data_IF_794074103898
#
_entry.id   IF_794074103898
#
_cell.length_a   1.000
_cell.length_b   1.000
_cell.length_c   1.000
_cell.angle_alpha   90.00
_cell.angle_beta   90.00
_cell.angle_gamma   90.00
#
_symmetry.space_group_name_H-M   'P 1'
#
loop_
_entity.id
_entity.type
_entity.pdbx_description
1 polymer ?
#
# COMPACT_ATOMS: atom_id res chain seq x y z
N UNK A 1 21.86 -16.27 12.83
CA UNK A 1 20.62 -15.99 12.36
C UNK A 1 19.90 -14.95 12.98
N UNK A 2 20.40 -13.36 12.40
CA UNK A 2 19.56 -12.00 12.99
C UNK A 2 18.15 -12.38 12.26
N UNK A 3 17.30 -12.95 13.77
CA UNK A 3 15.42 -12.42 13.56
C UNK A 3 15.39 -11.39 12.67
N UNK A 4 14.61 -11.75 11.40
CA UNK A 4 14.27 -10.55 10.54
C UNK A 4 13.14 -9.95 10.89
N UNK A 5 13.66 -8.74 11.32
CA UNK A 5 12.71 -8.08 12.43
C UNK A 5 11.45 -7.19 11.32
N UNK A 6 10.38 -7.79 11.07
CA UNK A 6 9.10 -7.26 10.14
C UNK A 6 8.32 -7.06 10.63
N UNK A 7 7.93 -5.67 11.13
CA UNK A 7 6.23 -5.31 11.38
C UNK A 7 5.42 -5.39 10.60
N UNK A 8 4.34 -5.42 10.37
CA UNK A 8 3.13 -4.73 9.39
C UNK A 8 2.61 -3.68 9.95
N UNK A 9 2.73 -2.37 9.36
CA UNK A 9 2.13 -0.72 9.26
C UNK A 9 0.99 -0.57 8.26
N UNK A 10 0.07 -0.44 9.27
CA UNK A 10 -1.35 -0.43 8.20
C UNK A 10 -1.80 1.48 8.51
N UNK A 11 -1.28 2.37 7.67
CA UNK A 11 -1.21 3.54 7.34
C UNK A 11 -2.20 4.31 7.47
N UNK A 12 -2.92 4.76 8.61
CA UNK A 12 -3.96 5.32 8.54
C UNK A 12 -4.44 6.85 9.35
N UNK A 13 -5.42 7.17 9.76
CA UNK A 13 -5.96 8.16 10.54
C UNK A 13 -7.53 8.04 10.68
N UNK A 14 -7.81 9.21 11.87
CA UNK A 14 -9.04 9.34 12.27
C UNK A 14 -10.33 8.86 11.65
N UNK A 15 -10.62 9.49 10.61
CA UNK A 15 -11.47 9.71 9.49
C UNK A 15 -11.84 8.53 8.47
N UNK A 16 -10.83 7.55 8.90
CA UNK A 16 -10.60 6.09 7.98
C UNK A 16 -11.09 5.03 9.53
N UNK A 17 -11.33 5.38 10.60
CA UNK A 17 -11.73 4.90 12.11
C UNK A 17 -13.06 3.35 11.51
N UNK A 18 -13.90 4.30 11.00
CA UNK A 18 -15.33 3.36 10.95
C UNK A 18 -15.11 2.38 9.67
N UNK A 19 -13.62 2.32 9.06
CA UNK A 19 -13.19 1.13 8.33
C UNK A 19 -12.45 0.01 8.80
N UNK A 20 -11.64 0.33 9.74
CA UNK A 20 -10.86 -0.63 11.00
C UNK A 20 -11.29 -1.96 10.89
N UNK A 21 -12.80 -1.85 11.54
CA UNK A 21 -13.29 -3.15 12.13
C UNK A 21 -13.75 -4.05 10.61
N UNK A 22 -13.33 -3.69 9.22
CA UNK A 22 -14.03 -4.45 8.27
C UNK A 22 -12.76 -4.67 7.90
N UNK A 23 -11.72 -3.86 7.77
CA UNK A 23 -10.36 -4.10 7.27
C UNK A 23 -9.70 -5.54 8.30
N UNK A 24 -9.81 -5.22 9.33
CA UNK A 24 -9.17 -6.01 10.20
C UNK A 24 -10.02 -7.51 10.26
N UNK A 25 -11.17 -7.60 9.95
CA UNK A 25 -11.94 -9.04 9.62
C UNK A 25 -11.72 -9.34 8.28
N UNK A 26 -11.56 -8.46 7.67
CA UNK A 26 -10.68 -9.62 6.45
C UNK A 26 -9.33 -9.91 6.28
N UNK A 27 -8.37 -8.87 7.30
CA UNK A 27 -6.97 -9.21 7.79
C UNK A 27 -6.83 -10.76 8.13
N UNK A 28 -7.59 -10.91 9.44
CA UNK A 28 -7.45 -11.80 10.00
C UNK A 28 -8.00 -12.87 9.55
N UNK A 29 -8.95 -12.95 8.85
CA UNK A 29 -9.40 -14.09 7.83
C UNK A 29 -8.88 -14.64 6.77
N UNK A 30 -7.80 -13.60 5.94
CA UNK A 30 -6.85 -14.12 5.65
C UNK A 30 -5.26 -14.28 5.25
N UNK A 31 -5.27 -13.81 7.19
CA UNK A 31 -4.03 -14.19 7.71
C UNK A 31 -3.81 -13.85 8.91
N UNK A 32 -4.71 -14.85 9.09
CA UNK A 32 -4.94 -15.55 10.62
C UNK A 32 -3.35 -15.81 11.24
N UNK A 33 -2.49 -16.72 10.58
CA UNK A 33 -1.11 -17.06 11.24
C UNK A 33 -0.40 -15.79 11.03
N UNK A 34 -0.60 -14.64 10.66
CA UNK A 34 0.56 -13.83 10.67
C UNK A 34 1.54 -13.64 11.92
N UNK A 35 2.71 -13.85 11.69
CA UNK A 35 3.78 -13.94 13.17
C UNK A 35 4.41 -12.48 13.48
N UNK A 36 3.90 -11.32 12.40
CA UNK A 36 4.27 -9.91 12.44
C UNK A 36 3.49 -8.98 13.48
N UNK A 37 4.38 -8.45 14.73
CA UNK A 37 2.83 -7.11 15.16
C UNK A 37 2.99 -6.66 14.29
N UNK A 38 1.77 -6.22 14.39
CA UNK A 38 0.78 -5.06 13.71
C UNK A 38 0.55 -3.67 14.17
N UNK A 39 0.85 -2.80 13.85
CA UNK A 39 0.68 -1.68 14.06
C UNK A 39 -0.42 -1.00 12.86
N UNK A 40 -1.34 0.23 13.50
CA UNK A 40 -2.45 0.13 13.11
C UNK A 40 -1.57 2.34 13.71
N UNK A 41 -2.06 2.94 12.14
CA UNK A 41 -1.61 4.26 12.65
C UNK A 41 -3.27 5.56 12.94
N UNK A 42 -2.90 6.06 13.56
CA UNK A 42 -3.95 6.90 14.25
C UNK A 42 -3.23 8.08 14.68
N UNK A 43 -4.23 9.02 14.73
CA UNK A 43 -4.12 10.80 15.37
C UNK A 43 -4.36 10.39 16.98
N UNK A 44 -5.79 10.21 17.14
CA UNK A 44 -6.35 10.29 18.67
C UNK A 44 -7.21 9.08 19.02
N UNK A 45 -7.75 8.33 18.13
CA UNK A 45 -8.93 7.37 17.85
C UNK A 45 -7.79 5.92 18.45
N UNK A 46 -9.06 5.11 19.08
CA UNK A 46 -8.15 3.84 19.18
C UNK A 46 -9.31 2.88 18.57
N UNK A 47 -8.26 1.47 18.17
CA UNK A 47 -8.62 0.18 18.01
C UNK A 47 -8.53 -0.55 18.93
N UNK A 48 -9.57 -1.31 19.57
CA UNK A 48 -8.71 -2.45 20.35
C UNK A 48 -9.52 -3.82 20.42
N UNK A 49 -7.88 -4.38 20.01
CA UNK A 49 -7.80 -5.32 19.70
C UNK A 49 -6.65 -6.01 19.60
N UNK A 50 -6.20 -7.27 20.45
CA UNK A 50 -5.28 -8.32 20.88
C UNK A 50 -4.18 -8.38 20.11
N UNK A 51 -3.97 -8.55 19.15
CA UNK A 51 -2.68 -8.26 17.83
C UNK A 51 -2.49 -7.17 17.30
N UNK A 52 -3.68 -6.01 17.86
CA UNK A 52 -3.25 -4.44 17.07
C UNK A 52 -2.96 -3.86 18.24
N UNK A 53 -1.44 -3.07 17.99
CA UNK A 53 -1.00 -2.04 18.50
C UNK A 53 -1.06 -0.67 18.50
N UNK A 54 -1.62 0.38 18.35
CA UNK A 54 -1.85 2.12 17.81
C UNK A 54 -0.36 2.36 18.28
N UNK A 55 -0.69 3.35 17.23
CA UNK A 55 0.45 4.57 16.93
C UNK A 55 0.19 5.73 16.56
N UNK A 56 0.26 6.71 17.53
CA UNK A 56 -0.58 7.85 17.51
C UNK A 56 0.67 8.84 17.11
N UNK A 57 -0.08 10.01 16.33
CA UNK A 57 0.59 11.23 15.42
C UNK A 57 -0.17 12.33 15.80
N UNK A 58 0.94 13.79 15.85
CA UNK A 58 -0.14 14.96 16.14
C UNK A 58 -1.36 14.97 14.92
N UNK A 59 -2.35 15.61 15.66
CA UNK A 59 -3.20 16.38 15.00
C UNK A 59 -3.44 16.87 13.86
N UNK A 60 -2.43 17.66 13.75
CA UNK A 60 -2.14 18.92 12.35
C UNK A 60 -1.13 18.48 11.15
N UNK A 61 -1.02 17.09 11.65
CA UNK A 61 -0.18 16.52 10.17
C UNK A 61 -0.78 16.00 9.10
N UNK A 62 -0.32 16.08 7.58
CA UNK A 62 -0.65 15.43 6.63
C UNK A 62 -0.13 13.88 6.82
N UNK A 63 -0.58 13.04 5.53
CA UNK A 63 -0.01 12.10 5.19
C UNK A 63 1.67 11.96 5.84
N UNK A 64 2.71 12.35 5.05
CA UNK A 64 3.87 11.72 5.27
C UNK A 64 3.97 12.53 6.70
N UNK A 65 4.07 13.28 7.43
CA UNK A 65 4.39 13.48 8.54
C UNK A 65 3.68 12.46 9.82
N UNK A 66 2.62 12.23 9.25
CA UNK A 66 2.11 11.15 10.40
C UNK A 66 2.62 9.89 10.21
N UNK A 67 3.17 9.64 9.08
CA UNK A 67 3.72 8.33 8.26
C UNK A 67 5.39 8.34 9.10
N UNK A 68 6.35 9.27 9.24
CA UNK A 68 7.41 9.59 9.74
C UNK A 68 7.72 9.33 11.36
N UNK A 69 6.20 9.92 11.89
CA UNK A 69 5.85 10.12 13.34
C UNK A 69 5.40 8.53 14.01
N UNK A 70 4.78 8.11 13.23
CA UNK A 70 4.89 6.76 13.06
C UNK A 70 5.46 5.66 12.84
N UNK A 71 6.33 5.53 12.10
CA UNK A 71 7.35 4.86 11.69
C UNK A 71 8.49 5.26 12.93
N UNK A 72 8.95 6.44 13.19
CA UNK A 72 9.97 6.15 14.14
C UNK A 72 9.69 5.71 15.40
N UNK A 73 8.76 5.61 16.04
CA UNK A 73 8.33 4.52 17.02
C UNK A 73 8.02 3.09 16.88
N UNK A 74 8.54 2.75 15.86
CA UNK A 74 8.70 1.35 14.93
C UNK A 74 10.17 0.99 14.93
N UNK A 75 10.63 0.16 15.85
CA UNK A 75 12.53 -0.40 15.69
C UNK A 75 12.35 -1.77 15.47
N UNK A 76 12.85 -1.51 13.72
CA UNK A 76 12.76 -2.79 13.17
C UNK A 76 13.53 -2.81 11.89
N UNK A 77 14.16 -3.52 11.12
CA UNK A 77 14.86 -3.52 9.44
C UNK A 77 13.79 -3.13 8.77
N UNK A 78 12.50 -3.66 8.91
CA UNK A 78 11.53 -4.01 8.05
C UNK A 78 10.33 -3.35 8.16
N UNK A 79 10.02 -3.11 7.18
CA UNK A 79 8.38 -2.47 7.68
C UNK A 79 7.28 -3.02 6.13
N UNK A 80 6.01 -3.72 6.84
CA UNK A 80 5.10 -3.95 5.56
C UNK A 80 4.19 -2.91 5.59
N UNK A 81 4.41 -2.48 4.75
CA UNK A 81 3.51 -0.95 4.58
C UNK A 81 2.16 -1.01 4.08
N UNK A 82 1.17 -0.72 4.37
CA UNK A 82 -0.44 -1.12 3.98
C UNK A 82 -1.32 -0.13 4.05
N UNK A 83 -2.15 0.05 3.35
CA UNK A 83 -3.49 0.98 3.87
C UNK A 83 -4.54 0.45 4.11
N UNK A 84 -5.16 0.77 5.28
CA UNK A 84 -6.53 0.27 5.59
C UNK A 84 -7.91 0.20 4.53
N UNK A 85 -7.64 0.68 3.62
CA UNK A 85 -8.59 0.21 2.26
C UNK A 85 -8.76 -0.92 2.04
N UNK A 86 -7.16 -1.50 1.93
CA UNK A 86 -6.91 -2.64 0.59
C UNK A 86 -6.96 -3.88 1.45
N UNK A 87 -8.60 -4.28 0.88
CA UNK A 87 -9.12 -5.48 1.74
C UNK A 87 -8.73 -6.96 0.97
N UNK A 88 -7.94 -7.45 1.87
CA UNK A 88 -7.21 -8.67 1.67
C UNK A 88 -8.30 -9.84 1.15
N UNK A 89 -7.88 -10.76 -0.22
CA UNK A 89 -8.99 -11.19 -0.67
C UNK A 89 -8.77 -12.67 -0.96
N UNK A 90 -7.38 -13.11 -0.53
CA UNK A 90 -7.18 -14.36 -0.63
C UNK A 90 -5.90 -14.51 0.62
N UNK A 91 -6.51 -16.09 0.78
CA UNK A 91 -4.77 -16.26 1.78
C UNK A 91 -3.52 -15.78 1.58
N UNK A 92 -3.01 -15.26 2.56
CA UNK A 92 -1.76 -14.97 2.77
C UNK A 92 -1.06 -16.54 3.00
N UNK A 93 0.30 -16.29 2.29
CA UNK A 93 1.21 -17.13 2.56
C UNK A 93 2.22 -16.90 3.20
N UNK A 94 2.51 -17.04 4.62
CA UNK A 94 3.79 -16.66 5.59
C UNK A 94 4.29 -17.12 5.14
N UNK A 95 4.95 -18.25 4.73
CA UNK A 95 5.86 -18.92 4.39
C UNK A 95 6.85 -18.12 3.31
N UNK A 96 6.00 -17.93 2.20
CA UNK A 96 6.43 -17.14 1.25
C UNK A 96 6.35 -15.59 1.47
N UNK A 97 5.94 -14.71 2.43
CA UNK A 97 6.45 -13.90 3.09
C UNK A 97 7.82 -13.76 3.48
N UNK A 98 8.01 -14.70 4.76
CA UNK A 98 9.15 -15.07 4.97
C UNK A 98 10.29 -15.47 4.04
N UNK A 99 10.17 -15.26 2.86
CA UNK A 99 11.39 -16.35 1.80
C UNK A 99 11.29 -14.92 1.21
N UNK A 100 11.24 -13.74 0.92
CA UNK A 100 10.92 -13.10 -0.01
C UNK A 100 11.47 -12.10 1.11
N UNK A 101 11.43 -11.80 2.20
CA UNK A 101 12.16 -10.91 3.09
C UNK A 101 13.41 -11.89 3.42
N UNK A 102 13.77 -12.77 3.20
CA UNK A 102 15.20 -13.02 3.43
C UNK A 102 16.02 -12.93 1.68
N UNK A 103 15.28 -12.92 0.79
CA UNK A 103 15.25 -12.42 -0.33
C UNK A 103 15.92 -10.75 -0.78
N UNK A 104 15.27 -10.30 0.21
CA UNK A 104 15.38 -8.81 0.51
C UNK A 104 17.15 -8.25 1.38
N UNK A 105 17.33 -9.42 1.89
CA UNK A 105 18.47 -9.68 2.62
C UNK A 105 19.44 -9.85 1.92
N UNK A 106 19.52 -10.87 1.57
CA UNK A 106 20.17 -11.52 0.04
C UNK A 106 20.87 -10.78 -0.68
N UNK A 107 19.39 -10.16 -1.89
CA UNK A 107 20.14 -9.23 -2.84
C UNK A 107 20.31 -7.62 -2.23
N UNK A 108 20.49 -7.25 -0.65
CA UNK A 108 20.47 -5.97 -0.79
C UNK A 108 18.93 -5.12 -0.93
N UNK A 109 18.06 -5.13 -0.96
CA UNK A 109 16.98 -4.83 -1.31
C UNK A 109 16.95 -3.68 -0.82
N UNK A 110 16.68 -2.30 -1.15
CA UNK A 110 15.46 -1.60 0.01
C UNK A 110 13.86 -1.59 0.08
N UNK A 111 13.07 -2.03 -0.98
CA UNK A 111 11.81 -2.45 -1.41
C UNK A 111 11.45 -3.30 -1.91
N UNK A 112 10.50 -3.69 -1.86
CA UNK A 112 9.83 -5.17 -2.44
C UNK A 112 8.12 -4.90 -2.38
N UNK A 113 7.74 -5.01 -3.36
CA UNK A 113 6.35 -4.91 -3.73
C UNK A 113 5.81 -5.97 -3.51
N UNK A 114 4.62 -6.62 -3.13
CA UNK A 114 3.73 -7.61 -3.02
C UNK A 114 2.97 -7.91 -3.58
N UNK A 115 2.25 -6.55 -4.75
CA UNK A 115 1.44 -6.36 -5.48
C UNK A 115 1.79 -6.02 -6.80
N UNK A 116 1.53 -6.62 -7.76
CA UNK A 116 2.03 -5.90 -9.46
C UNK A 116 1.24 -4.72 -9.80
N UNK A 117 1.55 -3.90 -9.41
CA UNK A 117 0.64 -2.76 -9.83
C UNK A 117 1.65 -1.36 -9.49
N UNK A 118 2.97 -0.64 -10.13
CA UNK A 118 2.92 -1.55 -11.78
C UNK A 118 3.71 -2.80 -12.07
N UNK A 119 3.60 -3.41 -12.94
CA UNK A 119 4.48 -4.78 -13.01
C UNK A 119 5.81 -4.18 -13.21
N UNK A 120 6.71 -4.76 -12.71
CA UNK A 120 7.98 -4.74 -12.78
C UNK A 120 8.78 -4.69 -13.92
N UNK A 121 9.48 -3.86 -14.07
CA UNK A 121 10.14 -3.83 -15.48
C UNK A 121 10.95 -4.61 -16.47
N UNK A 122 11.80 -5.74 -15.69
CA UNK A 122 12.47 -6.37 -15.74
C UNK A 122 12.91 -7.44 -14.59
N UNK A 123 13.08 -9.06 -14.78
CA UNK A 123 13.07 -9.90 -14.42
C UNK A 123 14.71 -9.84 -13.58
N UNK A 124 14.44 -10.55 -12.43
CA UNK A 124 15.50 -10.84 -11.47
C UNK A 124 15.78 -12.10 -11.71
N UNK A 125 17.05 -12.22 -12.62
CA UNK A 125 17.77 -13.50 -12.46
C UNK A 125 17.47 -14.82 -11.33
N UNK A 126 17.16 -16.40 -11.56
CA UNK A 126 17.29 -16.49 -10.44
C UNK A 126 15.96 -16.42 -10.28
N UNK A 127 15.22 -15.56 -10.06
CA UNK A 127 13.78 -15.25 -9.43
C UNK A 127 12.41 -15.32 -10.11
N UNK A 128 11.95 -16.10 -10.57
CA UNK A 128 10.72 -15.81 -11.70
C UNK A 128 9.63 -14.81 -11.33
N UNK A 129 9.34 -15.11 -10.29
CA UNK A 129 8.49 -14.03 -9.59
C UNK A 129 8.82 -12.46 -9.35
N UNK A 130 10.04 -12.15 -9.14
CA UNK A 130 10.60 -10.90 -8.55
C UNK A 130 11.04 -10.55 -10.40
N UNK A 131 11.19 -9.13 -10.50
CA UNK A 131 11.72 -8.37 -11.02
C UNK A 131 11.95 -6.27 -10.41
N UNK A 132 13.05 -6.26 -11.50
CA UNK A 132 13.52 -4.89 -11.07
C UNK A 132 12.35 -3.74 -11.03
N UNK A 133 12.21 -2.60 -10.91
CA UNK A 133 11.00 -1.08 -10.98
C UNK A 133 12.38 -0.50 -10.87
N UNK A 134 12.62 -0.34 -12.92
CA UNK A 134 13.79 0.55 -13.47
C UNK A 134 13.62 1.86 -13.00
N UNK A 135 14.75 2.70 -12.73
CA UNK A 135 14.77 4.37 -12.86
C UNK A 135 13.60 4.39 -14.16
N UNK A 136 13.14 5.94 -13.94
CA UNK A 136 12.30 6.66 -14.66
C UNK A 136 10.78 6.26 -14.84
N UNK A 137 10.61 4.69 -13.92
CA UNK A 137 9.31 4.07 -13.89
C UNK A 137 8.28 4.81 -12.48
N UNK A 138 6.91 5.48 -14.00
CA UNK A 138 6.08 6.16 -13.07
C UNK A 138 5.49 5.26 -12.14
N UNK A 139 5.36 5.35 -10.89
CA UNK A 139 5.08 4.80 -9.78
C UNK A 139 6.15 4.00 -9.33
N UNK A 140 7.32 4.00 -9.40
CA UNK A 140 8.46 3.39 -9.25
C UNK A 140 8.10 3.11 -7.58
N UNK A 141 7.79 3.79 -6.42
CA UNK A 141 7.83 3.80 -5.58
C UNK A 141 5.75 4.46 -5.46
N UNK A 142 5.07 3.40 -4.23
CA UNK A 142 3.65 3.33 -4.02
C UNK A 142 3.47 3.60 -2.51
N UNK A 143 1.99 3.64 -2.17
CA UNK A 143 1.60 2.87 -1.35
C UNK A 143 0.70 1.26 -1.31
N UNK A 144 1.02 0.48 -2.63
CA UNK A 144 0.88 -0.95 -2.52
C UNK A 144 1.46 -1.45 -1.50
N UNK A 145 0.92 -2.93 -1.01
CA UNK A 145 1.24 -3.60 -0.01
C UNK A 145 3.08 -4.31 -0.50
N UNK A 146 3.68 -3.24 0.34
CA UNK A 146 5.51 -3.23 0.13
C UNK A 146 6.09 -3.45 1.35
N UNK A 147 6.83 -4.06 1.05
CA UNK A 147 8.11 -4.60 2.29
C UNK A 147 9.34 -3.56 1.87
N UNK A 148 9.55 -2.65 2.81
CA UNK A 148 10.58 -1.45 2.62
C UNK A 148 11.81 -1.99 3.80
N UNK A 149 12.74 -1.84 3.56
CA UNK A 149 13.63 -1.39 4.76
C UNK A 149 13.29 0.08 5.30
N UNK A 150 13.13 -0.12 6.48
CA UNK A 150 12.81 1.16 7.00
C UNK A 150 12.95 2.37 7.27
N UNK A 151 14.50 2.48 6.94
CA UNK A 151 15.31 3.64 6.78
C UNK A 151 15.27 4.10 5.51
N UNK A 152 15.07 3.29 4.41
CA UNK A 152 14.69 4.05 3.29
C UNK A 152 13.36 4.31 2.90
N UNK A 153 12.38 3.86 3.46
CA UNK A 153 10.92 4.27 3.64
C UNK A 153 11.17 5.76 4.24
N UNK A 154 11.75 5.70 5.05
CA UNK A 154 12.10 7.18 5.83
C UNK A 154 12.91 8.25 4.98
N UNK A 155 13.80 7.65 4.64
CA UNK A 155 14.91 8.47 3.34
C UNK A 155 13.74 9.01 2.69
N UNK A 156 12.76 8.74 1.77
CA UNK A 156 12.03 8.66 0.66
C UNK A 156 10.90 9.72 1.39
N UNK A 157 10.37 9.66 2.30
CA UNK A 157 9.06 10.66 2.55
C UNK A 157 9.65 11.77 2.84
N UNK A 158 9.07 12.59 2.61
CA UNK A 158 9.35 14.55 2.85
C UNK A 158 7.92 14.70 3.75
N UNK A 159 8.00 15.85 4.85
CA UNK A 159 7.09 16.07 5.18
C UNK A 159 6.46 17.20 4.58
N UNK A 160 5.07 17.33 5.03
CA UNK A 160 4.23 18.20 3.74
C UNK A 160 3.21 17.35 2.47
N UNK A 161 3.79 16.07 2.66
CA UNK A 161 3.34 15.51 1.42
C UNK A 161 1.73 14.79 1.53
N UNK A 162 1.21 14.95 0.64
CA UNK A 162 -0.06 14.04 0.49
C UNK A 162 0.61 12.36 0.08
N UNK A 163 -0.55 11.88 0.45
CA UNK A 163 -0.13 10.19 -0.26
C UNK A 163 0.55 10.48 -1.52
N UNK A 164 -0.32 11.09 -2.26
CA UNK A 164 -0.20 10.83 -4.22
C UNK A 164 1.47 11.78 -4.19
N UNK A 165 1.33 12.74 -3.35
CA UNK A 165 2.80 13.70 -4.05
C UNK A 165 3.34 12.48 -3.47
N UNK A 166 3.82 12.08 -2.36
CA UNK A 166 4.87 11.06 -1.88
C UNK A 166 5.08 10.01 -3.56
N UNK A 167 4.06 9.12 -3.67
CA UNK A 167 4.52 8.76 -4.60
C UNK A 167 4.89 9.09 -5.76
N UNK A 168 4.71 10.23 -6.17
CA UNK A 168 4.90 10.94 -7.88
C UNK A 168 6.87 11.19 -6.99
N UNK A 169 6.87 12.04 -5.80
CA UNK A 169 7.98 12.48 -5.77
C UNK A 169 8.81 11.41 -4.78
N UNK A 170 8.56 10.66 -4.41
CA UNK A 170 9.63 9.43 -4.15
C UNK A 170 10.15 8.63 -4.81
N UNK A 171 9.08 8.32 -6.27
CA UNK A 171 9.75 8.02 -7.73
C UNK A 171 10.81 8.87 -8.64
N UNK A 172 10.27 10.03 -7.91
CA UNK A 172 11.95 10.42 -8.61
C UNK A 172 12.67 10.45 -7.98
N UNK A 173 12.89 10.79 -6.38
CA UNK A 173 13.96 10.62 -5.75
C UNK A 173 14.92 9.41 -5.70
N UNK A 174 13.96 8.17 -5.31
CA UNK A 174 14.40 6.88 -5.14
C UNK A 174 15.61 6.21 -6.86
N UNK A 175 15.37 7.11 -7.47
CA UNK A 175 16.09 7.28 -9.13
C UNK A 175 17.67 7.13 -8.53
N UNK A 176 17.81 8.33 -7.49
CA UNK A 176 19.36 8.48 -7.21
C UNK A 176 19.61 8.21 -6.32
N UNK A 177 18.62 7.78 -5.35
CA UNK A 177 19.25 7.32 -3.85
C UNK A 177 19.50 5.37 -3.95
N UNK A 178 18.71 5.31 -4.93
CA UNK A 178 18.14 3.85 -4.32
C UNK A 178 18.25 3.00 -6.14
N UNK A 179 18.89 3.20 -6.57
CA UNK A 179 19.12 2.68 -8.09
C UNK A 179 19.13 1.37 -7.77
N UNK A 180 18.11 0.53 -8.88
CA UNK A 180 18.20 -1.13 -8.86
C UNK A 180 18.06 -1.72 -7.56
N UNK A 181 17.50 -1.60 -6.40
CA UNK A 181 17.15 -1.92 -5.47
C UNK A 181 15.80 -1.73 -4.63
N UNK A 182 14.75 -1.44 -5.76
CA UNK A 182 13.56 -1.38 -5.21
C UNK A 182 12.92 -2.61 -6.65
N UNK A 183 12.18 -3.64 -6.02
CA UNK A 183 11.89 -4.26 -6.99
C UNK A 183 10.05 -4.80 -6.80
N UNK A 184 9.41 -5.46 -7.57
CA UNK A 184 8.29 -5.85 -7.48
C UNK A 184 7.89 -7.64 -7.58
N UNK A 185 6.54 -7.81 -7.24
CA UNK A 185 6.25 -9.16 -7.93
C UNK A 185 5.35 -9.01 -9.27
N UNK A 186 5.43 -10.06 -10.26
CA UNK A 186 5.21 -10.62 -11.20
C UNK A 186 3.45 -11.05 -11.09
N UNK A 187 3.25 -11.86 -9.76
CA UNK A 187 1.72 -12.22 -9.28
C UNK A 187 1.84 -11.57 -7.55
N UNK A 188 0.48 -11.71 -7.26
CA UNK A 188 0.89 -11.05 -5.93
C UNK A 188 0.83 -11.83 -4.74
N UNK A 189 2.06 -11.69 -3.99
CA UNK A 189 1.98 -12.72 -3.02
C UNK A 189 1.44 -11.77 -1.77
N UNK A 190 0.77 -10.79 -2.23
CA UNK A 190 -0.50 -10.30 -1.08
C UNK A 190 -1.63 -9.76 -1.77
N UNK A 191 -2.60 -10.79 -1.94
CA UNK A 191 -4.01 -10.40 -3.06
C UNK A 191 -5.19 -9.62 -2.51
N UNK A 192 -5.71 -8.45 -2.94
CA UNK A 192 -6.42 -7.62 -2.03
C UNK A 192 -7.07 -6.53 -3.05
N UNK A 193 -7.89 -5.82 -2.62
CA UNK A 193 -8.95 -5.21 -3.29
C UNK A 193 -8.82 -3.53 -2.43
N UNK A 194 -9.31 -2.40 -3.31
CA UNK A 194 -9.16 -1.39 -2.90
C UNK A 194 -10.38 -0.85 -2.71
N UNK A 195 -11.27 -0.93 -1.52
CA UNK A 195 -12.11 -0.56 -1.08
C UNK A 195 -13.18 0.85 -0.90
N UNK A 196 -12.10 1.73 -1.02
CA UNK A 196 -12.18 3.09 -0.86
C UNK A 196 -12.15 4.02 -1.93
N UNK A 197 -12.48 4.75 -2.25
CA UNK A 197 -12.47 6.05 -3.44
C UNK A 197 -12.61 7.39 -3.01
N UNK A 198 -11.94 8.50 -2.98
CA UNK A 198 -12.58 9.68 -2.59
C UNK A 198 -13.50 9.59 -1.94
N UNK A 199 -13.43 9.04 -0.32
CA UNK A 199 -14.31 8.94 0.92
C UNK A 199 -15.11 7.97 0.95
N UNK A 200 -15.78 7.38 -0.33
CA UNK A 200 -16.46 6.60 -0.58
C UNK A 200 -16.66 5.17 -0.70
N UNK A 201 -17.23 4.22 -0.40
CA UNK A 201 -16.88 2.75 -0.58
C UNK A 201 -17.03 2.48 -2.30
N UNK A 202 -16.53 1.65 -2.71
CA UNK A 202 -16.69 1.43 -4.15
C UNK A 202 -17.96 0.36 -4.02
N UNK A 203 -19.03 0.31 -5.35
CA UNK A 203 -19.85 -0.92 -5.04
C UNK A 203 -19.30 -1.84 -5.28
N UNK A 204 -18.52 -2.54 -6.24
CA UNK A 204 -18.23 -3.19 -6.49
C UNK A 204 -17.10 -3.74 -4.97
N UNK A 205 -16.38 -3.40 -4.25
CA UNK A 205 -16.22 -3.91 -2.97
C UNK A 205 -17.40 -4.12 -2.37
N UNK A 206 -18.27 -3.37 -1.92
CA UNK A 206 -19.28 -3.94 -1.24
C UNK A 206 -19.99 -5.20 -1.32
N UNK A 207 -20.35 -5.61 -2.78
CA UNK A 207 -20.22 -6.66 -3.17
C UNK A 207 -19.46 -8.01 -2.68
N UNK A 208 -18.14 -7.91 -2.81
CA UNK A 208 -17.44 -8.74 -2.35
C UNK A 208 -17.44 -8.96 -0.86
N UNK A 209 -17.31 -7.93 -0.07
CA UNK A 209 -17.69 -7.90 1.53
C UNK A 209 -19.03 -8.65 1.64
N UNK A 210 -20.42 -7.98 0.98
CA UNK A 210 -21.26 -8.97 1.51
C UNK A 210 -21.21 -10.53 1.09
N UNK A 211 -19.89 -10.75 0.33
CA UNK A 211 -20.53 -11.93 -0.94
C UNK A 211 -19.78 -12.84 0.81
N UNK A 212 -18.92 -12.46 1.35
CA UNK A 212 -18.27 -12.79 2.50
C UNK A 212 -19.09 -12.49 3.91
N UNK A 213 -20.07 -11.90 3.90
CA UNK A 213 -21.02 -11.90 5.19
C UNK A 213 -20.85 -10.68 5.95
N UNK A 214 -19.93 -9.66 5.63
CA UNK A 214 -20.04 -8.00 5.51
C UNK A 214 -20.07 -7.18 4.78
N UNK A 215 -20.94 -6.28 6.03
CA UNK A 215 -22.10 -5.52 5.82
C UNK A 215 -21.40 -4.47 6.50
N UNK A 216 -20.13 -3.10 5.70
CA UNK A 216 -20.26 -1.89 6.09
C UNK A 216 -21.35 -0.72 6.04
N UNK A 217 -21.26 -0.32 8.03
CA UNK A 217 -22.55 0.78 7.78
C UNK A 217 -22.21 2.17 6.84
N UNK A 218 -23.50 2.11 6.05
CA UNK A 218 -23.27 3.01 5.24
C UNK A 218 -23.60 4.49 5.47
N UNK A 219 -24.25 4.60 6.90
CA UNK A 219 -24.72 6.16 7.37
C UNK A 219 -23.24 6.42 8.01
N UNK A 220 -22.39 6.07 8.36
CA UNK A 220 -21.09 6.51 8.61
C UNK A 220 -19.78 6.85 7.42
N UNK A 221 -20.42 6.27 6.03
CA UNK A 221 -19.33 6.28 5.08
C UNK A 221 -20.25 5.81 3.81
N UNK A 222 -20.84 6.16 2.65
CA UNK A 222 -21.63 6.32 1.75
C UNK A 222 -20.49 5.41 0.76
N UNK A 223 -21.58 4.76 -0.25
CA UNK A 223 -21.29 4.33 -1.59
C UNK A 223 -21.38 5.44 -2.41
N UNK A 224 -20.25 4.72 -3.13
CA UNK A 224 -20.44 5.59 -4.52
C UNK A 224 -21.52 5.59 -5.47
N UNK A 225 -22.15 6.46 -6.36
CA UNK A 225 -23.44 6.11 -6.84
C UNK A 225 -23.00 5.31 -7.97
N UNK A 226 -24.07 4.61 -8.78
CA UNK A 226 -23.86 4.12 -9.55
C UNK A 226 -23.33 4.46 -11.14
N UNK A 227 -23.69 5.80 -11.21
CA UNK A 227 -23.13 7.05 -11.97
C UNK A 227 -21.62 6.87 -12.12
N UNK A 228 -21.08 7.54 -10.56
CA UNK A 228 -19.84 7.08 -10.61
C UNK A 228 -18.99 5.65 -11.41
N UNK A 229 -19.51 5.08 -10.32
CA UNK A 229 -19.17 3.34 -10.58
C UNK A 229 -19.00 3.10 -12.17
N UNK A 230 -20.11 3.54 -13.13
CA UNK A 230 -20.02 3.35 -14.39
C UNK A 230 -18.95 4.23 -15.04
N UNK A 231 -19.22 5.70 -14.58
CA UNK A 231 -18.06 6.59 -15.57
C UNK A 231 -16.49 5.90 -14.78
N UNK A 232 -16.34 5.56 -13.85
CA UNK A 232 -14.92 5.24 -13.32
C UNK A 232 -14.18 3.63 -13.86
N UNK A 233 -15.55 2.84 -14.54
CA UNK A 233 -15.31 1.99 -15.55
C UNK A 233 -14.97 2.36 -16.74
N UNK A 234 -15.65 3.16 -17.27
CA UNK A 234 -15.50 4.18 -18.60
C UNK A 234 -14.20 4.73 -18.81
N UNK A 235 -13.58 5.46 -18.03
CA UNK A 235 -12.30 6.12 -17.91
C UNK A 235 -11.57 4.48 -17.46
N UNK A 236 -11.32 3.71 -17.06
CA UNK A 236 -10.45 2.46 -16.93
C UNK A 236 -10.30 2.37 -18.10
N UNK A 237 -11.68 1.82 -19.08
CA UNK A 237 -11.40 0.92 -20.14
C UNK A 237 -10.84 1.61 -21.12
N UNK A 238 -11.15 3.15 -21.30
CA UNK A 238 -11.10 4.34 -22.63
C UNK A 238 -9.41 4.33 -22.12
N UNK A 239 -9.17 4.68 -20.61
CA UNK A 239 -7.37 5.25 -20.25
C UNK A 239 -6.35 4.30 -20.53
N UNK A 240 -6.61 3.16 -20.44
CA UNK A 240 -5.54 1.72 -21.10
C UNK A 240 -4.61 2.26 -22.60
N UNK A 241 -5.67 2.02 -23.46
CA UNK A 241 -4.76 2.63 -24.51
C UNK A 241 -4.55 3.97 -24.60
N UNK A 242 -5.26 5.13 -24.20
CA UNK A 242 -4.43 6.01 -24.28
C UNK A 242 -3.13 6.33 -23.40
N UNK A 243 -3.18 5.67 -22.08
CA UNK A 243 -1.77 6.00 -21.19
C UNK A 243 -0.47 5.47 -21.86
N UNK A 244 -1.17 4.10 -22.76
CA UNK A 244 0.30 3.43 -23.28
C UNK A 244 0.86 4.47 -24.73
N UNK A 245 -0.18 5.31 -25.25
CA UNK A 245 0.76 6.13 -26.34
C UNK A 245 1.58 7.45 -25.40
N UNK A 246 0.98 7.87 -24.21
CA UNK A 246 1.48 9.09 -24.05
C UNK A 246 2.93 8.88 -23.14
N UNK A 247 3.44 9.88 -23.93
CA UNK A 247 5.14 10.11 -23.65
C UNK A 247 4.89 10.41 -21.41
N UNK A 248 6.34 9.71 -20.97
CA UNK A 248 6.36 9.67 -19.60
C UNK A 248 5.78 10.93 -18.65
N UNK A 249 6.23 12.43 -19.22
CA UNK A 249 6.36 13.03 -18.99
C UNK A 249 5.11 14.00 -18.84
N UNK A 250 4.03 13.82 -19.93
CA UNK A 250 2.83 13.82 -19.86
C UNK A 250 2.07 13.10 -18.78
N UNK A 251 2.20 11.06 -18.85
CA UNK A 251 2.03 10.90 -18.05
C UNK A 251 1.75 11.29 -16.24
N UNK A 252 2.69 12.04 -16.03
CA UNK A 252 3.22 12.61 -14.69
C UNK A 252 2.46 13.91 -14.99
N UNK A 253 2.46 14.75 -15.42
CA UNK A 253 1.41 16.17 -15.25
C UNK A 253 -0.13 15.74 -15.32
N UNK A 254 -0.65 14.88 -16.19
CA UNK A 254 -1.81 14.15 -15.94
C UNK A 254 -2.06 13.80 -14.53
N UNK A 255 -1.46 13.10 -14.63
CA UNK A 255 -1.50 12.35 -12.55
C UNK A 255 -1.71 13.74 -12.15
N UNK A 256 -0.71 14.46 -11.96
CA UNK A 256 -1.25 15.97 -10.90
C UNK A 256 -2.08 16.58 -10.62
N UNK A 257 -2.78 16.79 -12.26
CA UNK A 257 -4.01 17.16 -12.80
C UNK A 257 -6.00 16.39 -12.21
N UNK A 258 -5.35 15.52 -12.55
CA UNK A 258 -6.60 14.39 -12.14
C UNK A 258 -6.06 13.71 -10.65
N UNK A 259 -5.44 13.85 -9.72
CA UNK A 259 -5.39 12.77 -8.76
C UNK A 259 -6.06 13.98 -7.34
N UNK A 260 -7.33 14.76 -7.84
CA UNK A 260 -8.50 15.64 -6.75
C UNK A 260 -9.21 14.50 -6.80
#
# INVERSE_FOLDING_TARGET
>A
MKKNNLFVYISSFDDYSDIWPIFFQCFFKYWSDCPYQIYLGSVRKKFDHSQVKMLHANAHSNWSSRAIEHLSQIKSTYVLLMLEDYMLSKKVNTKEIASLLELMDTYDLNALRLYPDPLPSRGMSGQPNIGFQDMGQLNRTNTHATIWRREALLDLIRPGESLWEFEINASIRSNNTYPGSICGVWKPAIDYYMAIGKGKWFRSALRKLAKEGIFPDLSLRPAETPYTELKSFILKWLGKPVRAILPLHVRQQLKRFFSF
#
